data_IF_605973660214
#
_entry.id   IF_605973660214
#
_cell.length_a   1.000
_cell.length_b   1.000
_cell.length_c   1.000
_cell.angle_alpha   90.00
_cell.angle_beta   90.00
_cell.angle_gamma   90.00
#
_symmetry.space_group_name_H-M   'P 1'
#
loop_
_entity.id
_entity.type
_entity.pdbx_description
1 polymer ?
#
# COMPACT_ATOMS: atom_id res chain seq x y z
N UNK A 1 0.99 28.32 -31.57
CA UNK A 1 1.00 28.44 -30.00
C UNK A 1 1.10 26.50 -30.31
N UNK A 2 2.10 26.05 -30.10
CA UNK A 2 2.16 24.37 -30.56
C UNK A 2 2.25 23.47 -29.27
N UNK A 3 1.50 22.51 -30.29
CA UNK A 3 1.37 20.95 -29.05
C UNK A 3 2.86 20.91 -28.40
N UNK A 4 2.50 20.68 -27.42
CA UNK A 4 3.77 20.10 -26.50
C UNK A 4 3.21 18.36 -26.34
N UNK A 5 3.37 18.00 -27.35
CA UNK A 5 3.36 16.44 -27.73
C UNK A 5 3.49 15.53 -26.14
N UNK A 6 2.78 14.96 -26.03
CA UNK A 6 2.50 14.22 -24.56
C UNK A 6 4.37 13.46 -24.53
N UNK A 7 4.97 13.98 -24.24
CA UNK A 7 6.37 12.69 -24.34
C UNK A 7 5.95 11.43 -23.72
N UNK A 8 5.90 10.33 -24.06
CA UNK A 8 5.39 9.15 -23.58
C UNK A 8 5.88 8.79 -21.73
N UNK A 9 4.73 9.22 -21.17
CA UNK A 9 5.44 9.22 -19.46
C UNK A 9 6.26 7.86 -19.29
N UNK A 10 7.71 7.87 -19.09
CA UNK A 10 8.71 7.08 -18.95
C UNK A 10 8.36 6.58 -17.76
N UNK A 11 7.23 5.01 -17.14
CA UNK A 11 7.58 4.74 -15.98
C UNK A 11 9.31 4.44 -15.70
N UNK A 12 9.83 5.29 -14.27
CA UNK A 12 11.06 5.81 -13.94
C UNK A 12 10.71 4.96 -12.41
N UNK A 13 11.27 3.75 -11.97
CA UNK A 13 11.63 3.27 -10.99
C UNK A 13 12.78 3.21 -9.77
N UNK A 14 12.79 2.82 -8.53
CA UNK A 14 13.83 3.17 -8.58
C UNK A 14 13.63 1.84 -7.27
N UNK A 15 14.97 0.68 -7.55
CA UNK A 15 14.95 -0.79 -6.95
C UNK A 15 16.01 -0.57 -6.15
N UNK A 16 16.23 -1.10 -4.55
CA UNK A 16 17.88 -0.89 -4.15
C UNK A 16 17.70 -2.32 -3.10
N UNK A 17 17.00 -2.73 -3.22
CA UNK A 17 16.66 -4.26 -2.04
C UNK A 17 17.95 -5.22 -2.08
N UNK A 18 18.98 -5.54 -2.95
CA UNK A 18 20.42 -5.73 -3.16
C UNK A 18 21.36 -5.20 -2.27
N UNK A 19 21.23 -4.42 -2.92
CA UNK A 19 22.63 -3.22 -2.08
C UNK A 19 23.03 -3.04 -1.09
N UNK A 20 24.01 -2.95 -0.67
CA UNK A 20 24.84 -3.09 0.35
C UNK A 20 24.71 -1.55 1.15
N UNK A 21 24.01 -1.80 2.69
CA UNK A 21 23.48 -0.72 3.47
C UNK A 21 23.96 0.68 3.18
N UNK A 22 25.38 0.81 3.33
CA UNK A 22 26.51 1.90 2.65
C UNK A 22 25.95 2.42 1.39
N UNK A 23 25.71 1.53 0.43
CA UNK A 23 25.95 2.16 -1.25
C UNK A 23 24.21 2.55 -1.08
N UNK A 24 23.11 1.86 -0.33
CA UNK A 24 22.14 2.99 -0.56
C UNK A 24 21.77 4.21 0.32
N UNK A 25 22.55 4.30 0.86
CA UNK A 25 22.43 5.27 1.43
C UNK A 25 23.23 6.92 0.53
N UNK A 26 24.29 5.93 -0.07
CA UNK A 26 25.15 7.16 -0.88
C UNK A 26 24.54 6.96 -2.23
N UNK A 27 23.57 6.50 -2.46
CA UNK A 27 22.99 6.93 -3.77
C UNK A 27 21.75 7.65 -3.30
N UNK A 28 21.08 7.61 -2.06
CA UNK A 28 19.79 8.11 -1.89
C UNK A 28 20.17 9.43 -1.42
N UNK A 29 21.45 9.54 -0.19
CA UNK A 29 21.71 10.92 -0.58
C UNK A 29 22.12 11.80 -1.70
N UNK A 30 22.66 11.38 -2.95
CA UNK A 30 23.21 11.81 -4.25
C UNK A 30 21.68 12.02 -5.15
N UNK A 31 20.46 11.27 -5.10
CA UNK A 31 19.31 11.28 -5.52
C UNK A 31 18.54 12.24 -4.69
N UNK A 32 18.58 12.68 -3.70
CA UNK A 32 17.53 13.30 -3.05
C UNK A 32 17.61 14.86 -3.14
N UNK A 33 15.91 15.39 -3.63
CA UNK A 33 15.91 16.30 -4.32
C UNK A 33 16.23 17.00 -5.93
N UNK A 34 16.76 15.98 -6.38
CA UNK A 34 17.31 16.03 -7.77
C UNK A 34 16.35 15.46 -8.59
N UNK A 35 16.26 13.74 -8.41
CA UNK A 35 15.31 12.90 -9.51
C UNK A 35 14.06 12.31 -8.14
N UNK A 36 12.61 12.17 -9.34
CA UNK A 36 11.30 12.01 -8.65
C UNK A 36 11.02 10.68 -9.22
N UNK A 37 10.50 9.65 -8.44
CA UNK A 37 10.17 8.40 -9.45
C UNK A 37 9.10 8.01 -9.18
N UNK A 38 8.22 7.22 -10.29
CA UNK A 38 6.85 6.75 -9.77
C UNK A 38 6.60 5.65 -9.44
N UNK A 39 7.97 5.01 -9.32
CA UNK A 39 7.59 3.61 -8.26
C UNK A 39 8.63 3.72 -7.19
N UNK A 40 9.16 3.63 -5.94
CA UNK A 40 10.01 3.50 -4.93
C UNK A 40 9.65 1.19 -4.53
N UNK A 41 11.11 0.94 -4.37
CA UNK A 41 11.37 -0.25 -3.78
C UNK A 41 12.55 -0.05 -3.20
N UNK A 42 12.33 0.14 -1.81
CA UNK A 42 13.39 0.87 -0.92
C UNK A 42 13.59 0.27 0.36
N UNK A 43 14.59 -0.34 0.76
CA UNK A 43 15.03 -0.71 2.22
C UNK A 43 15.29 0.42 3.34
N UNK A 44 14.88 -0.27 4.62
CA UNK A 44 15.26 1.17 5.43
C UNK A 44 16.39 0.85 5.49
N UNK A 45 17.49 2.37 5.64
CA UNK A 45 19.01 2.31 5.64
C UNK A 45 19.53 3.48 6.71
N UNK A 46 18.38 4.03 7.60
CA UNK A 46 18.22 4.97 8.15
C UNK A 46 17.98 6.36 7.79
N UNK A 47 18.30 7.62 8.33
CA UNK A 47 18.07 8.64 7.95
C UNK A 47 17.86 9.25 6.52
N UNK A 48 19.09 8.42 5.85
CA UNK A 48 18.76 9.15 4.04
C UNK A 48 17.44 8.31 3.43
N UNK A 49 17.08 6.84 3.64
CA UNK A 49 16.00 6.81 3.30
C UNK A 49 14.75 6.81 3.64
N UNK A 50 14.62 7.89 4.98
CA UNK A 50 13.43 8.59 5.67
C UNK A 50 12.98 9.67 4.75
N UNK A 51 14.44 10.55 4.80
CA UNK A 51 13.96 11.78 4.13
C UNK A 51 13.72 11.87 2.47
N UNK A 52 14.25 10.52 1.79
CA UNK A 52 14.09 10.32 0.30
C UNK A 52 12.69 10.29 0.08
N UNK A 53 12.48 9.25 0.87
CA UNK A 53 10.97 9.05 1.02
C UNK A 53 9.82 10.10 1.68
N UNK A 54 10.18 10.77 2.37
CA UNK A 54 8.93 11.96 3.04
C UNK A 54 8.72 13.15 1.42
N UNK A 55 10.51 13.09 0.92
CA UNK A 55 10.61 14.14 -0.08
C UNK A 55 9.68 14.12 -1.19
N UNK A 56 9.74 12.42 -1.65
CA UNK A 56 8.87 11.61 -2.75
C UNK A 56 7.47 11.90 -2.33
N UNK A 57 6.48 11.91 -1.15
CA UNK A 57 5.51 11.68 -1.02
C UNK A 57 5.29 13.62 -0.92
N UNK A 58 6.07 14.41 -0.50
CA UNK A 58 6.00 15.92 -0.41
C UNK A 58 5.77 16.48 -1.53
N UNK A 59 6.66 16.35 -2.76
CA UNK A 59 7.12 17.04 -3.63
C UNK A 59 7.16 15.93 -4.98
N UNK A 60 6.33 14.56 -5.34
CA UNK A 60 5.83 13.86 -6.36
C UNK A 60 4.10 13.73 -6.70
N UNK A 61 4.07 14.20 -6.89
CA UNK A 61 2.25 13.94 -7.71
C UNK A 61 2.30 12.90 -8.39
N UNK A 62 3.19 12.09 -8.67
CA UNK A 62 3.62 11.29 -9.82
C UNK A 62 4.01 9.79 -9.31
N UNK A 63 4.00 9.98 -7.85
CA UNK A 63 4.28 8.59 -7.06
C UNK A 63 3.43 7.88 -6.90
N UNK A 64 3.12 6.54 -7.69
CA UNK A 64 2.32 5.68 -7.63
C UNK A 64 2.36 4.06 -6.86
N UNK A 65 3.62 4.02 -6.47
CA UNK A 65 4.57 2.88 -6.06
C UNK A 65 5.16 3.01 -4.77
N UNK A 66 5.05 2.86 -3.87
CA UNK A 66 6.08 2.41 -2.79
C UNK A 66 5.55 0.83 -1.93
N UNK A 67 7.26 0.07 -1.83
CA UNK A 67 7.46 -0.82 -1.35
C UNK A 67 8.73 -0.89 -0.56
N UNK A 68 8.07 -1.10 0.85
CA UNK A 68 9.35 -0.86 1.80
C UNK A 68 9.94 -2.04 2.71
N UNK A 69 10.94 -2.11 2.75
CA UNK A 69 11.55 -3.64 3.31
C UNK A 69 12.23 -2.77 4.77
N UNK A 70 11.96 -3.44 5.58
CA UNK A 70 12.50 -3.18 6.71
C UNK A 70 12.09 -2.65 8.24
N UNK A 71 12.48 -2.53 8.71
CA UNK A 71 12.19 -1.67 10.18
C UNK A 71 11.70 -0.52 10.23
N UNK A 72 10.81 0.16 9.65
CA UNK A 72 10.80 1.58 9.60
C UNK A 72 10.12 2.66 10.36
N UNK A 73 10.87 3.74 10.85
CA UNK A 73 10.12 4.08 12.02
C UNK A 73 8.80 4.60 12.37
N UNK A 74 7.98 4.78 13.27
CA UNK A 74 6.67 5.54 13.25
C UNK A 74 6.53 7.14 12.49
N UNK A 75 7.43 7.60 12.59
CA UNK A 75 8.07 9.21 12.01
C UNK A 75 7.75 9.27 10.57
N UNK A 76 7.45 7.99 9.90
CA UNK A 76 6.59 7.89 8.28
C UNK A 76 5.70 7.55 8.18
N UNK A 77 4.95 6.97 9.16
CA UNK A 77 3.56 6.99 9.23
C UNK A 77 2.48 8.55 8.29
N UNK A 78 2.74 9.16 9.01
CA UNK A 78 1.87 10.58 8.22
C UNK A 78 2.03 10.82 6.74
N UNK A 79 3.15 10.53 6.70
CA UNK A 79 3.76 10.51 5.44
C UNK A 79 2.74 9.50 4.29
N UNK A 80 2.88 8.39 4.41
CA UNK A 80 2.15 6.83 4.72
C UNK A 80 0.65 7.45 3.96
N UNK A 81 0.04 7.42 5.14
CA UNK A 81 -1.43 7.59 5.26
C UNK A 81 -1.43 8.79 4.30
N UNK A 82 -0.89 10.33 4.11
CA UNK A 82 -0.43 10.98 2.99
C UNK A 82 -0.79 10.32 1.62
N UNK A 83 0.35 9.88 1.42
CA UNK A 83 0.58 8.85 0.27
C UNK A 83 -0.74 7.96 -0.26
N UNK A 84 -1.39 7.10 1.28
CA UNK A 84 -2.50 6.29 0.58
C UNK A 84 -3.33 7.58 0.22
N UNK A 85 -4.04 8.39 0.72
CA UNK A 85 -4.90 9.74 1.01
C UNK A 85 -5.12 10.31 -0.57
N UNK A 86 -3.98 10.49 -1.11
CA UNK A 86 -3.96 11.63 -2.09
C UNK A 86 -4.63 10.74 -3.13
N UNK A 87 -5.27 11.92 -3.21
CA UNK A 87 -6.58 11.45 -4.11
C UNK A 87 -6.21 11.68 -5.82
N UNK A 88 -6.70 11.13 -6.48
CA UNK A 88 -6.37 11.21 -8.25
C UNK A 88 -6.05 10.05 -8.63
N UNK A 89 -5.21 8.88 -8.61
CA UNK A 89 -4.43 8.16 -9.61
C UNK A 89 -4.22 6.71 -8.57
N UNK A 90 -4.33 5.15 -9.36
CA UNK A 90 -4.19 4.06 -8.34
C UNK A 90 -3.01 4.32 -7.83
N UNK A 91 -2.80 4.07 -6.87
CA UNK A 91 -1.86 3.74 -5.90
C UNK A 91 -1.42 2.58 -4.94
N UNK A 92 -0.44 2.07 -4.81
CA UNK A 92 0.21 0.62 -4.08
C UNK A 92 1.51 1.43 -3.40
N UNK A 93 0.94 0.38 -1.84
CA UNK A 93 1.86 0.30 -1.17
C UNK A 93 2.06 -1.03 -0.16
N UNK A 94 3.01 -1.61 -0.54
CA UNK A 94 3.60 -2.80 0.01
C UNK A 94 4.59 -2.40 1.30
N UNK A 95 4.33 -3.23 2.33
CA UNK A 95 5.16 -3.13 3.50
C UNK A 95 5.85 -4.59 3.80
N UNK A 96 6.96 -4.55 3.46
CA UNK A 96 7.71 -6.46 3.48
C UNK A 96 8.65 -6.32 4.82
N UNK A 97 8.81 -7.48 5.58
CA UNK A 97 9.78 -7.37 6.44
C UNK A 97 9.81 -6.96 7.54
N UNK A 98 9.09 -6.48 8.05
CA UNK A 98 9.00 -5.36 9.58
C UNK A 98 8.85 -6.37 10.72
N UNK A 99 9.37 -6.01 11.50
CA UNK A 99 9.55 -6.98 12.28
C UNK A 99 7.80 -6.00 13.59
N UNK A 100 7.70 -4.95 13.46
CA UNK A 100 6.63 -4.30 14.12
C UNK A 100 5.46 -4.13 12.78
N UNK A 101 4.47 -4.43 13.27
CA UNK A 101 3.17 -3.30 12.21
C UNK A 101 3.25 -2.30 11.93
N UNK A 102 3.61 -1.36 10.96
CA UNK A 102 4.11 -0.39 11.16
C UNK A 102 2.97 0.98 10.93
N UNK A 103 1.27 -0.32 10.67
CA UNK A 103 0.00 0.37 10.26
C UNK A 103 -0.43 -0.66 11.18
N UNK A 104 -1.36 0.21 12.57
CA UNK A 104 -1.89 -0.56 13.68
C UNK A 104 -3.48 -0.17 12.95
N UNK A 105 -4.16 -1.20 13.52
CA UNK A 105 -5.63 -1.15 13.45
C UNK A 105 -6.18 0.19 13.16
N UNK A 106 -5.86 1.18 14.30
CA UNK A 106 -6.98 2.40 13.96
C UNK A 106 -6.34 2.92 12.63
N UNK A 107 -5.32 3.10 12.05
CA UNK A 107 -4.50 3.47 10.69
C UNK A 107 -5.63 3.17 9.82
N UNK A 108 -5.68 1.83 10.08
CA UNK A 108 -6.26 0.81 8.86
C UNK A 108 -8.33 1.39 8.90
N UNK A 109 -8.77 1.32 10.17
CA UNK A 109 -9.90 2.08 10.27
C UNK A 109 -10.42 3.28 9.51
N UNK A 110 -9.38 4.10 9.82
CA UNK A 110 -9.08 5.70 8.94
C UNK A 110 -8.74 5.39 7.61
N UNK A 111 -8.50 4.58 7.32
CA UNK A 111 -8.29 4.83 5.77
C UNK A 111 -9.37 4.06 4.73
N UNK A 112 -10.37 3.06 5.83
CA UNK A 112 -11.82 2.99 5.39
C UNK A 112 -12.76 3.46 5.48
N UNK A 113 -12.80 4.56 6.21
CA UNK A 113 -13.41 5.02 6.58
C UNK A 113 -13.44 6.56 6.03
N UNK A 114 -12.23 6.91 5.78
CA UNK A 114 -11.98 7.73 4.20
C UNK A 114 -12.27 7.32 2.83
N UNK A 115 -12.15 6.03 2.89
CA UNK A 115 -12.26 5.54 1.42
C UNK A 115 -13.97 5.23 1.67
N UNK A 116 -14.81 4.88 2.41
CA UNK A 116 -16.20 4.93 2.82
C UNK A 116 -16.71 6.24 1.96
N UNK A 117 -15.68 7.84 2.53
CA UNK A 117 -16.24 8.75 2.66
C UNK A 117 -15.73 9.34 0.90
N UNK A 118 -14.94 9.20 0.42
CA UNK A 118 -14.10 9.55 -0.54
C UNK A 118 -14.63 8.32 -1.84
N UNK A 119 -15.21 8.71 -3.23
CA UNK A 119 -15.44 7.99 -3.91
C UNK A 119 -14.08 7.58 -4.96
N UNK A 120 -13.40 8.15 -5.02
CA UNK A 120 -12.02 8.12 -5.68
C UNK A 120 -10.59 7.76 -5.17
N UNK A 121 -10.69 6.62 -4.21
CA UNK A 121 -9.68 5.76 -4.00
C UNK A 121 -9.08 4.95 -4.63
N UNK A 122 -8.64 4.34 -5.10
CA UNK A 122 -8.01 2.91 -5.75
C UNK A 122 -6.52 2.63 -5.14
N UNK A 123 -6.27 1.97 -3.94
CA UNK A 123 -5.55 2.19 -3.37
C UNK A 123 -4.88 0.49 -3.22
N UNK A 124 -3.65 0.21 -3.19
CA UNK A 124 -3.30 -1.46 -2.87
C UNK A 124 -2.61 -1.61 -2.04
N UNK A 125 -3.13 -1.66 -0.91
CA UNK A 125 -2.45 -2.08 1.09
C UNK A 125 -1.75 -3.32 1.03
N UNK A 126 -0.16 -3.22 0.84
CA UNK A 126 0.08 -5.12 1.40
C UNK A 126 0.39 -4.48 2.25
N UNK A 127 0.83 -5.58 3.67
CA UNK A 127 1.39 -5.29 4.80
C UNK A 127 1.38 -6.81 5.79
N UNK A 128 2.70 -7.00 6.21
CA UNK A 128 2.85 -8.13 6.79
C UNK A 128 3.15 -8.03 8.32
N UNK A 129 2.02 -9.33 9.11
CA UNK A 129 1.93 -9.26 10.46
C UNK A 129 2.59 -10.64 10.88
N UNK A 130 3.21 -10.75 11.98
CA UNK A 130 3.62 -11.72 12.95
C UNK A 130 2.59 -12.28 13.14
N UNK A 131 2.70 -14.06 13.52
CA UNK A 131 1.29 -14.64 13.20
C UNK A 131 0.57 -15.13 14.66
N UNK A 132 1.64 -14.23 15.19
CA UNK A 132 0.65 -14.40 16.79
C UNK A 132 -0.32 -13.23 16.93
N UNK A 133 -0.49 -12.21 16.20
CA UNK A 133 -1.93 -11.35 16.08
C UNK A 133 -2.99 -11.74 15.11
N UNK A 134 -3.46 -13.22 15.71
CA UNK A 134 -4.57 -13.87 15.09
C UNK A 134 -5.83 -13.17 15.12
N UNK A 135 -6.16 -11.71 15.87
CA UNK A 135 -7.33 -11.12 16.30
C UNK A 135 -7.23 -10.05 14.78
N UNK A 136 -6.48 -10.36 13.80
CA UNK A 136 -6.60 -9.37 12.93
C UNK A 136 -8.21 -9.74 11.71
N UNK A 137 -8.38 -10.89 11.86
CA UNK A 137 -9.17 -11.09 11.13
C UNK A 137 -10.84 -11.32 11.68
N UNK A 138 -10.47 -11.14 12.84
CA UNK A 138 -12.12 -10.92 13.68
C UNK A 138 -12.36 -9.26 13.72
N UNK A 139 -11.37 -8.65 13.60
CA UNK A 139 -11.05 -6.90 13.58
C UNK A 139 -11.85 -6.78 12.17
N UNK A 140 -11.08 -7.60 11.25
CA UNK A 140 -11.71 -7.21 9.94
C UNK A 140 -13.15 -7.50 9.47
N UNK A 141 -13.15 -8.76 9.92
CA UNK A 141 -15.00 -8.93 10.04
C UNK A 141 -15.71 -7.98 10.48
N UNK A 142 -15.47 -7.20 11.89
CA UNK A 142 -16.11 -6.32 12.87
C UNK A 142 -16.00 -5.02 11.93
N UNK A 143 -15.29 -4.61 11.17
CA UNK A 143 -15.72 -3.42 10.03
C UNK A 143 -16.04 -3.48 8.99
N UNK A 144 -16.05 -5.18 7.93
CA UNK A 144 -16.62 -5.23 6.78
C UNK A 144 -18.16 -6.02 7.16
N UNK A 145 -18.59 -5.87 8.00
CA UNK A 145 -19.74 -7.32 8.89
C UNK A 145 -20.98 -6.64 7.88
N UNK A 146 -21.15 -6.21 7.18
CA UNK A 146 -22.54 -5.55 6.28
C UNK A 146 -22.55 -6.32 5.28
N UNK A 147 -21.96 -6.53 4.63
CA UNK A 147 -21.88 -7.30 2.89
C UNK A 147 -20.13 -8.36 2.49
N UNK A 148 -20.12 -9.22 3.62
CA UNK A 148 -19.42 -10.08 3.73
C UNK A 148 -19.41 -11.00 2.86
N UNK A 149 -19.07 -11.52 1.77
CA UNK A 149 -19.23 -12.64 1.03
C UNK A 149 -17.82 -13.41 1.56
N UNK A 150 -17.60 -14.37 2.83
CA UNK A 150 -17.01 -14.54 2.73
C UNK A 150 -16.42 -16.22 1.84
N UNK A 151 -15.47 -16.18 0.61
CA UNK A 151 -14.87 -17.19 -0.05
C UNK A 151 -13.60 -17.94 0.44
N UNK A 152 -13.98 -18.90 1.62
CA UNK A 152 -12.49 -20.14 1.63
C UNK A 152 -12.28 -20.57 0.27
N UNK A 153 -10.67 -19.69 0.12
CA UNK A 153 -10.26 -20.17 -1.14
C UNK A 153 -8.70 -21.28 -0.14
N UNK A 154 -8.59 -22.73 -0.18
CA UNK A 154 -7.92 -23.73 0.47
C UNK A 154 -6.88 -22.59 1.18
N UNK A 155 -6.10 -21.39 0.36
CA UNK A 155 -5.02 -20.90 1.68
C UNK A 155 -5.73 -19.30 1.28
N UNK A 156 -6.33 -18.65 1.56
CA UNK A 156 -6.81 -17.50 1.83
C UNK A 156 -8.48 -16.70 1.91
N UNK A 157 -8.54 -16.51 3.25
CA UNK A 157 -9.69 -15.62 3.62
C UNK A 157 -9.97 -14.30 3.37
N UNK A 158 -10.88 -14.00 2.22
CA UNK A 158 -11.59 -13.01 1.53
C UNK A 158 -12.48 -12.57 2.41
N UNK A 159 -12.65 -11.13 2.37
CA UNK A 159 -13.86 -10.24 2.85
C UNK A 159 -13.93 -9.06 1.93
N UNK A 160 -14.91 -9.37 1.43
CA UNK A 160 -15.18 -7.82 0.22
C UNK A 160 -16.25 -6.82 1.21
N UNK A 161 -16.41 -5.54 0.83
CA UNK A 161 -17.05 -4.96 1.18
C UNK A 161 -17.71 -4.05 -0.27
N UNK A 162 -19.06 -3.73 0.22
CA UNK A 162 -19.51 -2.84 -1.40
C UNK A 162 -19.65 -1.63 -0.72
N UNK A 163 -18.81 -0.45 -1.79
CA UNK A 163 -19.04 1.03 -1.84
C UNK A 163 -20.78 1.12 -1.82
N UNK A 164 -21.85 1.27 -1.21
CA UNK A 164 -22.96 1.52 -1.46
C UNK A 164 -23.51 2.64 -2.30
N UNK A 165 -22.38 3.93 -2.45
CA UNK A 165 -23.05 5.08 -3.83
C UNK A 165 -22.37 4.71 -5.03
N UNK A 166 -20.90 4.45 -5.29
CA UNK A 166 -20.75 4.51 -5.96
C UNK A 166 -20.33 2.66 -7.16
N UNK A 167 -20.96 1.95 -6.04
CA UNK A 167 -20.68 0.19 -6.53
C UNK A 167 -19.58 -0.45 -6.65
N UNK A 168 -18.48 0.34 -6.34
CA UNK A 168 -17.29 0.14 -6.17
C UNK A 168 -17.17 -1.09 -4.86
N UNK A 169 -15.69 -1.92 -5.01
CA UNK A 169 -16.05 -3.39 -4.07
C UNK A 169 -14.61 -2.32 -3.35
N UNK A 170 -14.44 -3.46 -2.17
CA UNK A 170 -13.10 -2.94 -1.49
C UNK A 170 -12.92 -4.63 -0.96
N UNK A 171 -11.58 -5.06 -1.17
CA UNK A 171 -11.07 -6.76 -1.23
C UNK A 171 -10.36 -6.54 0.12
N UNK A 172 -10.52 -7.36 1.20
CA UNK A 172 -9.03 -7.76 2.13
C UNK A 172 -8.77 -9.53 1.57
N UNK A 173 -7.54 -9.33 1.58
CA UNK A 173 -7.32 -11.00 1.56
C UNK A 173 -6.03 -10.84 3.04
N UNK A 174 -6.30 -11.90 3.64
CA UNK A 174 -5.56 -12.32 4.58
C UNK A 174 -5.07 -13.82 4.23
N UNK A 175 -4.21 -13.96 4.11
CA UNK A 175 -3.30 -15.28 3.80
C UNK A 175 -2.85 -16.09 5.28
N UNK A 176 -2.81 -17.10 5.13
CA UNK A 176 -1.88 -17.80 5.88
C UNK A 176 -0.41 -17.24 6.06
N UNK A 177 0.14 -17.44 7.58
CA UNK A 177 2.01 -17.87 7.61
C UNK A 177 2.51 -17.98 6.87
N UNK A 178 3.50 -17.41 5.80
CA UNK A 178 4.57 -17.51 4.97
C UNK A 178 5.75 -17.67 6.18
N UNK A 179 6.67 -18.41 6.24
CA UNK A 179 7.92 -18.19 7.13
C UNK A 179 7.52 -17.13 8.26
N UNK A 180 6.38 -17.72 9.11
CA UNK A 180 5.93 -16.86 10.33
C UNK A 180 5.16 -15.87 10.08
N UNK A 181 5.23 -15.50 8.79
CA UNK A 181 4.34 -13.89 8.76
C UNK A 181 3.29 -14.12 7.98
N UNK A 182 1.83 -13.64 8.50
CA UNK A 182 0.58 -13.58 7.69
C UNK A 182 1.06 -12.42 7.14
N UNK A 183 0.44 -12.68 5.21
CA UNK A 183 -0.19 -11.17 4.92
C UNK A 183 -1.40 -10.68 4.51
N UNK A 184 -1.24 -9.53 4.99
CA UNK A 184 -2.61 -8.88 4.68
C UNK A 184 -2.88 -8.05 3.31
N UNK A 185 -3.55 -7.76 2.71
CA UNK A 185 -3.81 -7.31 1.17
C UNK A 185 -5.22 -6.82 1.27
N UNK A 186 -5.23 -4.89 1.13
CA UNK A 186 -6.43 -4.16 1.29
C UNK A 186 -6.25 -3.72 0.01
N UNK A 187 -7.37 -3.97 -1.04
CA UNK A 187 -7.87 -3.30 -2.31
C UNK A 187 -8.86 -2.27 -2.21
N UNK A 188 -8.81 -1.21 -2.56
CA UNK A 188 -9.64 -0.21 -2.81
C UNK A 188 -9.94 0.34 -4.39
N UNK A 189 -11.28 -0.20 -4.98
CA UNK A 189 -11.17 0.71 -5.97
C UNK A 189 -11.99 0.24 -6.82
N UNK A 190 -12.35 0.79 -8.35
CA UNK A 190 -14.06 0.44 -9.08
C UNK A 190 -13.67 -0.64 -9.92
N UNK A 191 -12.39 -1.18 -10.07
CA UNK A 191 -12.35 -2.41 -11.14
C UNK A 191 -12.03 -3.87 -10.72
N UNK A 192 -12.14 -3.94 -8.76
CA UNK A 192 -12.51 -5.17 -9.06
C UNK A 192 -13.43 -6.22 -8.98
N UNK A 193 -14.29 -5.29 -10.06
CA UNK A 193 -15.70 -6.86 -10.59
C UNK A 193 -15.04 -8.13 -11.46
N UNK A 194 -13.55 -7.52 -11.93
CA UNK A 194 -13.53 -9.28 -13.07
C UNK A 194 -13.15 -10.46 -11.84
N UNK A 195 -13.74 -10.63 -10.84
CA UNK A 195 -13.71 -12.16 -10.51
C UNK A 195 -15.24 -12.33 -10.81
N UNK A 196 -15.30 -12.87 -11.94
CA UNK A 196 -16.67 -13.61 -12.88
C UNK A 196 -16.81 -14.96 -11.73
N UNK A 197 -18.38 -14.48 -11.41
CA UNK A 197 -19.17 -15.39 -10.65
C UNK A 197 -18.57 -16.95 -11.11
N UNK A 198 -18.04 -17.34 -10.85
CA UNK A 198 -17.83 -18.95 -11.04
C UNK A 198 -19.62 -19.35 -10.66
N UNK A 199 -20.26 -19.49 -11.45
CA UNK A 199 -21.57 -20.32 -11.17
C UNK A 199 -21.28 -21.69 -10.28
N UNK A 200 -21.21 -21.85 -8.98
CA UNK A 200 -21.14 -22.98 -8.35
C UNK A 200 -22.46 -23.91 -9.01
#
# INVERSE_FOLDING_TARGET
MDDVKSIGRKHNSLTLLETAFNLQNTILENLYKKLYFTTLDIKYTGEAACNFLKDHIDNHEFLKGVDLHGDWPASIVPYIEKFCLQNQRPRYLTMRRTTHSLLDWTHIEELFAYWKENENIDLHLKYYTHAEDTNHSEKYAKVMKDDVEANEGAECRYYYLKHERIGSISRCCISPPYDGQSSVSLTFGPDLFFMKKKKI
#
